data_IF_957978515716
#
_entry.id   IF_957978515716
#
_cell.length_a   1.000
_cell.length_b   1.000
_cell.length_c   1.000
_cell.angle_alpha   90.00
_cell.angle_beta   90.00
_cell.angle_gamma   90.00
#
_symmetry.space_group_name_H-M   'P 1'
#
loop_
_entity.id
_entity.type
_entity.pdbx_description
1 polymer ?
#
# COMPACT_ATOMS: atom_id res chain seq x y z
N UNK A 1 3.33 -23.66 24.33
CA UNK A 1 3.18 -23.94 22.84
C UNK A 1 2.19 -22.73 22.39
N UNK A 2 2.46 -21.89 21.88
CA UNK A 2 1.72 -20.49 21.49
C UNK A 2 1.72 -20.05 20.05
N UNK A 3 2.57 -20.40 19.63
CA UNK A 3 2.81 -20.03 17.99
C UNK A 3 1.50 -20.75 16.96
N UNK A 4 0.97 -21.42 17.05
CA UNK A 4 0.25 -21.76 16.38
C UNK A 4 -1.11 -20.83 16.16
N UNK A 5 -1.52 -20.42 16.72
CA UNK A 5 -3.08 -19.58 16.83
C UNK A 5 -2.86 -17.95 16.36
N UNK A 6 -1.18 -17.33 16.22
CA UNK A 6 -0.98 -16.17 15.75
C UNK A 6 -1.17 -15.72 14.60
N UNK A 7 -0.76 -16.71 13.82
CA UNK A 7 -0.83 -17.15 12.32
C UNK A 7 -2.23 -16.94 11.76
N UNK A 8 -3.08 -17.31 12.62
CA UNK A 8 -4.93 -17.83 11.79
C UNK A 8 -5.71 -16.27 11.67
N UNK A 9 -4.86 -15.00 12.05
CA UNK A 9 -5.73 -14.11 11.76
C UNK A 9 -5.00 -13.01 10.99
N UNK A 10 -3.88 -13.41 10.67
CA UNK A 10 -2.72 -12.89 9.69
C UNK A 10 -3.37 -13.33 8.40
N UNK A 11 -3.36 -12.52 7.46
CA UNK A 11 -3.29 -13.26 5.66
C UNK A 11 -2.44 -14.17 6.10
N UNK A 12 -2.13 -14.82 5.09
CA UNK A 12 -1.58 -16.31 5.00
C UNK A 12 -0.27 -15.58 3.89
N UNK A 13 1.11 -16.31 4.19
CA UNK A 13 1.83 -15.55 3.71
C UNK A 13 2.34 -14.04 3.05
N UNK A 14 1.64 -13.60 3.60
CA UNK A 14 1.63 -11.69 3.92
C UNK A 14 2.60 -11.12 3.32
N UNK A 15 4.25 -12.21 3.80
CA UNK A 15 5.02 -11.56 2.97
C UNK A 15 5.65 -11.70 1.82
N UNK A 16 5.37 -13.20 1.20
CA UNK A 16 5.21 -13.15 -0.39
C UNK A 16 4.05 -12.57 -0.92
N UNK A 17 3.03 -12.12 -0.21
CA UNK A 17 2.19 -11.44 -1.37
C UNK A 17 2.74 -9.78 -1.70
N UNK A 18 3.24 -9.32 -0.41
CA UNK A 18 3.82 -8.28 -0.44
C UNK A 18 5.22 -7.53 -1.20
N UNK A 19 5.63 -8.94 -1.46
CA UNK A 19 6.79 -9.11 -2.59
C UNK A 19 6.18 -8.95 -4.00
N UNK A 20 5.30 -10.00 -3.81
CA UNK A 20 4.58 -9.74 -5.41
C UNK A 20 3.87 -9.22 -5.73
N UNK A 21 3.25 -8.46 -4.95
CA UNK A 21 2.56 -6.69 -5.53
C UNK A 21 3.79 -6.25 -5.67
N UNK A 22 4.98 -5.74 -4.98
CA UNK A 22 5.73 -5.12 -4.93
C UNK A 22 6.54 -5.30 -6.26
N UNK A 23 6.68 -6.55 -6.46
CA UNK A 23 7.39 -6.84 -8.26
C UNK A 23 6.40 -6.34 -9.35
N UNK A 24 5.07 -6.33 -9.36
CA UNK A 24 4.64 -6.35 -9.95
C UNK A 24 3.89 -4.78 -10.24
N UNK A 25 4.98 -3.85 -9.02
CA UNK A 25 4.38 -2.51 -9.10
C UNK A 25 5.92 -2.33 -9.67
N UNK A 26 6.64 -2.71 -8.99
CA UNK A 26 7.79 -2.34 -9.75
C UNK A 26 8.31 -2.48 -11.41
N UNK A 27 7.70 -3.44 -12.20
CA UNK A 27 7.85 -3.37 -13.58
C UNK A 27 6.56 -2.57 -14.25
N UNK A 28 5.70 -2.17 -13.50
CA UNK A 28 5.19 -0.33 -13.74
C UNK A 28 5.86 0.57 -14.05
N UNK A 29 6.40 0.70 -12.57
CA UNK A 29 7.24 1.90 -12.63
C UNK A 29 8.38 2.81 -13.74
N UNK A 30 9.10 0.94 -13.65
CA UNK A 30 10.55 0.79 -14.79
C UNK A 30 10.10 1.65 -15.91
N UNK A 31 8.90 0.78 -16.56
CA UNK A 31 8.11 1.42 -17.65
C UNK A 31 7.90 2.99 -17.32
N UNK A 32 7.20 3.70 -15.95
CA UNK A 32 7.26 4.81 -16.06
C UNK A 32 8.29 5.55 -16.00
N UNK A 33 9.15 5.09 -15.50
CA UNK A 33 10.45 5.90 -15.42
C UNK A 33 11.15 6.15 -16.81
N UNK A 34 10.83 4.74 -17.30
CA UNK A 34 12.16 4.38 -19.03
C UNK A 34 11.11 5.94 -19.84
N UNK A 35 9.80 6.18 -19.97
CA UNK A 35 9.40 6.89 -20.75
C UNK A 35 9.46 8.25 -19.99
N UNK A 36 10.02 8.59 -18.92
CA UNK A 36 10.19 9.61 -18.41
C UNK A 36 11.53 10.36 -19.16
N UNK A 37 12.80 9.42 -19.02
CA UNK A 37 13.84 9.30 -19.25
C UNK A 37 13.69 9.95 -20.75
N UNK A 38 13.15 9.33 -21.98
CA UNK A 38 12.42 10.00 -23.40
C UNK A 38 11.89 10.87 -23.03
N UNK A 39 10.69 11.91 -22.74
CA UNK A 39 10.35 12.94 -22.00
C UNK A 39 10.98 13.97 -22.05
N UNK A 40 11.89 14.04 -20.64
CA UNK A 40 12.78 14.90 -20.19
C UNK A 40 13.73 15.49 -21.23
N UNK A 41 14.42 14.39 -22.17
CA UNK A 41 15.43 14.70 -23.25
C UNK A 41 16.92 14.96 -22.33
N UNK A 42 18.15 15.67 -22.72
CA UNK A 42 18.92 15.80 -22.32
C UNK A 42 19.38 17.23 -23.25
N UNK A 43 19.86 18.43 -22.15
CA UNK A 43 19.18 18.70 -20.77
C UNK A 43 18.06 17.97 -19.97
N UNK A 44 17.78 17.40 -18.84
CA UNK A 44 16.50 16.95 -18.80
C UNK A 44 15.45 18.46 -18.37
N UNK A 45 14.57 18.64 -18.52
CA UNK A 45 13.59 19.57 -18.83
C UNK A 45 11.87 18.78 -18.48
N UNK A 46 11.33 19.12 -17.08
CA UNK A 46 10.39 18.84 -17.01
C UNK A 46 8.85 19.44 -17.54
N UNK A 47 9.13 20.10 -18.47
CA UNK A 47 7.93 21.03 -19.38
C UNK A 47 7.85 20.03 -20.50
N UNK A 48 8.99 18.93 -21.17
CA UNK A 48 8.49 18.51 -22.32
C UNK A 48 7.52 17.01 -21.58
N UNK A 49 7.45 16.90 -20.47
CA UNK A 49 6.71 15.79 -19.70
C UNK A 49 5.05 15.96 -19.98
N UNK A 50 4.15 15.50 -20.73
CA UNK A 50 3.23 15.75 -21.64
C UNK A 50 1.80 15.69 -20.42
N UNK A 51 0.73 16.30 -20.28
CA UNK A 51 0.28 16.43 -19.38
C UNK A 51 -1.05 14.96 -19.38
N UNK A 52 -0.82 14.42 -20.68
CA UNK A 52 -1.18 12.98 -20.98
C UNK A 52 -0.67 11.59 -20.20
N UNK A 53 0.59 11.63 -20.25
CA UNK A 53 1.53 11.23 -19.44
C UNK A 53 0.89 10.60 -18.13
N UNK A 54 0.75 11.86 -17.11
CA UNK A 54 0.67 11.78 -16.11
C UNK A 54 -0.93 11.33 -15.46
N UNK A 55 -1.84 11.53 -16.82
CA UNK A 55 -3.56 10.97 -16.62
C UNK A 55 -2.94 9.65 -16.68
N UNK A 56 -2.36 8.65 -17.70
CA UNK A 56 -2.62 7.69 -18.08
C UNK A 56 -1.55 6.97 -17.18
N UNK A 57 -0.50 7.03 -16.18
CA UNK A 57 -0.11 6.65 -14.97
C UNK A 57 -0.80 6.41 -13.73
N UNK A 58 -1.68 7.60 -13.55
CA UNK A 58 -2.72 7.51 -12.60
C UNK A 58 -3.87 6.62 -12.53
N UNK A 59 -4.24 6.17 -14.34
CA UNK A 59 -5.06 5.55 -14.71
C UNK A 59 -4.55 4.15 -14.31
N UNK A 60 -3.67 3.90 -15.01
CA UNK A 60 -2.77 2.24 -14.90
C UNK A 60 -2.78 1.68 -14.23
N UNK A 61 -2.49 2.99 -13.36
CA UNK A 61 -1.83 2.62 -11.62
C UNK A 61 -3.31 2.41 -10.82
N UNK A 62 -4.25 3.00 -10.61
CA UNK A 62 -5.48 2.70 -10.15
C UNK A 62 -6.31 1.31 -10.77
N UNK A 63 -5.93 0.88 -12.01
CA UNK A 63 -6.38 -0.42 -12.75
C UNK A 63 -5.77 -1.58 -11.81
N UNK A 64 -4.54 -1.40 -11.54
CA UNK A 64 -3.84 -2.47 -11.15
C UNK A 64 -4.03 -2.49 -9.50
N UNK A 65 -3.90 -1.47 -9.16
CA UNK A 65 -3.99 -1.46 -7.53
C UNK A 65 -5.46 -1.81 -7.50
N UNK A 66 -6.56 -1.95 -8.21
CA UNK A 66 -7.83 -1.91 -7.54
C UNK A 66 -8.07 -3.91 -7.44
N UNK A 67 -7.35 -4.37 -8.75
CA UNK A 67 -7.28 -6.27 -8.60
C UNK A 67 -7.07 -6.19 -7.44
N UNK A 68 -4.96 -5.53 -6.76
CA UNK A 68 -4.97 -6.46 -5.99
C UNK A 68 -5.33 -6.13 -4.73
N UNK A 69 -6.29 -5.17 -4.79
CA UNK A 69 -6.75 -4.84 -3.51
C UNK A 69 -8.05 -5.56 -2.93
N UNK A 70 -8.58 -5.81 -4.45
CA UNK A 70 -9.75 -6.49 -4.24
C UNK A 70 -9.83 -7.92 -3.63
N UNK A 71 -8.60 -8.83 -4.25
CA UNK A 71 -8.10 -9.66 -4.08
C UNK A 71 -8.16 -10.19 -2.57
N UNK A 72 -7.26 -9.26 -2.17
CA UNK A 72 -6.80 -9.14 -0.73
C UNK A 72 -7.45 -8.80 -0.07
N UNK A 73 -8.51 -7.38 -0.56
CA UNK A 73 -9.54 -7.55 0.69
C UNK A 73 -10.85 -8.64 0.78
N UNK A 74 -11.05 -9.21 -0.08
CA UNK A 74 -11.97 -10.59 -0.19
C UNK A 74 -11.68 -11.39 0.65
N UNK A 75 -9.86 -11.99 0.46
CA UNK A 75 -9.14 -13.41 0.77
C UNK A 75 -9.01 -12.77 2.41
N UNK A 76 -8.92 -11.34 3.08
CA UNK A 76 -9.45 -11.37 4.66
C UNK A 76 -10.29 -11.22 4.87
N UNK A 77 -11.47 -10.67 4.22
CA UNK A 77 -12.62 -11.13 4.66
C UNK A 77 -13.33 -12.43 4.87
N UNK A 78 -12.66 -13.06 3.79
CA UNK A 78 -12.62 -15.16 4.21
C UNK A 78 -12.43 -15.69 5.29
N UNK A 79 -10.77 -15.19 5.51
CA UNK A 79 -10.43 -15.75 6.25
C UNK A 79 -10.92 -15.02 7.69
N UNK A 80 -11.57 -14.20 7.96
CA UNK A 80 -12.27 -13.33 9.10
C UNK A 80 -13.85 -13.71 9.62
N UNK A 81 -14.19 -14.76 8.62
CA UNK A 81 -15.15 -15.46 8.72
C UNK A 81 -16.87 -15.08 7.54
N UNK A 82 -16.20 -14.31 6.50
CA UNK A 82 -17.40 -14.42 5.96
C UNK A 82 -17.36 -15.75 4.22
N UNK A 83 -16.87 -16.80 4.96
CA UNK A 83 -16.80 -18.22 4.33
C UNK A 83 -18.42 -18.64 4.09
N UNK A 84 -19.22 -18.14 5.02
CA UNK A 84 -20.61 -18.68 4.87
C UNK A 84 -21.09 -18.12 3.37
N UNK A 85 -21.86 -18.99 2.61
CA UNK A 85 -22.58 -18.81 1.14
C UNK A 85 -23.30 -17.53 0.90
N UNK A 86 -23.76 -16.84 2.43
CA UNK A 86 -24.99 -15.47 2.31
C UNK A 86 -24.01 -14.66 2.32
N UNK A 87 -23.09 -14.87 2.69
CA UNK A 87 -21.60 -13.71 2.86
C UNK A 87 -20.73 -13.15 1.50
N UNK A 88 -20.87 -14.41 0.74
CA UNK A 88 -20.12 -14.16 -0.30
C UNK A 88 -19.91 -13.04 -1.06
N UNK A 89 -21.43 -12.91 -2.36
CA UNK A 89 -21.82 -12.31 -3.08
C UNK A 89 -21.65 -10.33 -1.94
N UNK A 90 -21.71 -10.65 -0.88
CA UNK A 90 -21.84 -9.23 0.03
C UNK A 90 -20.48 -8.57 -0.31
N UNK A 91 -19.54 -9.63 0.38
CA UNK A 91 -18.54 -9.38 0.49
C UNK A 91 -17.59 -9.06 -0.95
N UNK A 92 -17.97 -9.45 -1.63
CA UNK A 92 -17.45 -9.66 -3.18
C UNK A 92 -17.68 -7.92 -3.45
N UNK A 93 -19.16 -7.66 -3.39
CA UNK A 93 -19.97 -6.22 -3.55
C UNK A 93 -19.21 -5.42 -2.98
N UNK A 94 -18.97 -5.40 -1.53
CA UNK A 94 -17.95 -4.61 -0.62
C UNK A 94 -16.54 -4.15 -0.94
N UNK A 95 -15.96 -5.61 -1.30
CA UNK A 95 -14.68 -5.62 -2.16
C UNK A 95 -14.28 -4.49 -3.55
N UNK A 96 -15.20 -4.60 -4.20
CA UNK A 96 -14.98 -4.00 -5.58
C UNK A 96 -15.49 -2.75 -5.45
N UNK A 97 -16.28 -2.35 -4.48
CA UNK A 97 -16.75 -0.79 -3.62
C UNK A 97 -15.70 -0.16 -3.07
N UNK A 98 -14.90 -0.73 -2.26
CA UNK A 98 -13.72 -0.72 -1.39
C UNK A 98 -12.66 -0.34 -2.45
N UNK A 99 -12.24 -1.45 -3.17
CA UNK A 99 -11.16 -1.82 -3.56
C UNK A 99 -10.80 -0.02 -4.89
N UNK A 100 -11.88 0.14 -5.48
CA UNK A 100 -11.96 0.98 -6.79
C UNK A 100 -11.93 2.10 -6.43
N UNK A 101 -12.13 2.63 -5.29
CA UNK A 101 -12.15 3.78 -4.63
C UNK A 101 -10.94 4.00 -4.30
N UNK A 102 -10.14 3.42 -2.90
CA UNK A 102 -8.92 3.15 -2.76
C UNK A 102 -8.00 3.13 -3.98
N UNK A 103 -7.92 1.95 -4.38
CA UNK A 103 -7.33 2.12 -5.94
C UNK A 103 -6.98 3.46 -5.87
N UNK A 104 -7.77 4.36 -6.48
CA UNK A 104 -7.67 5.77 -6.76
C UNK A 104 -6.95 7.07 -6.39
N UNK A 105 -7.55 6.97 -5.14
CA UNK A 105 -6.94 7.69 -3.77
C UNK A 105 -4.84 7.36 -4.16
N UNK A 106 -4.82 6.00 -3.68
CA UNK A 106 -3.53 5.66 -3.68
C UNK A 106 -2.78 6.18 -4.85
N UNK A 107 -3.32 5.72 -6.42
CA UNK A 107 -2.72 6.42 -7.86
C UNK A 107 -2.60 7.72 -7.69
N UNK A 108 -3.69 8.33 -7.25
CA UNK A 108 -3.68 9.76 -7.26
C UNK A 108 -2.66 10.20 -6.06
N UNK A 109 -2.27 10.08 -5.14
CA UNK A 109 -1.62 10.54 -4.22
C UNK A 109 0.03 10.14 -4.80
N UNK A 110 0.22 9.04 -5.47
CA UNK A 110 1.32 8.51 -5.87
C UNK A 110 1.78 9.10 -6.67
N UNK A 111 1.03 10.08 -7.62
CA UNK A 111 0.98 11.00 -8.99
C UNK A 111 1.45 11.94 -8.83
N UNK A 112 0.77 12.14 -7.28
CA UNK A 112 0.97 13.62 -6.63
C UNK A 112 2.66 14.19 -6.31
N UNK A 113 2.66 13.30 -5.71
CA UNK A 113 4.00 12.87 -5.01
C UNK A 113 5.26 12.47 -6.08
N UNK A 114 4.75 11.86 -6.44
CA UNK A 114 6.14 11.63 -8.02
C UNK A 114 6.12 12.88 -8.62
N UNK A 115 5.40 13.88 -9.20
CA UNK A 115 5.34 15.50 -9.77
C UNK A 115 5.96 15.94 -8.60
N UNK A 116 6.15 16.39 -7.50
CA UNK A 116 6.21 17.00 -6.81
C UNK A 116 7.74 16.47 -6.37
N UNK A 117 8.34 15.19 -6.44
CA UNK A 117 9.58 14.76 -6.30
C UNK A 117 10.42 15.31 -7.68
N UNK A 118 10.12 14.90 -9.11
CA UNK A 118 10.27 15.27 -10.17
C UNK A 118 10.56 17.07 -10.42
N UNK A 119 9.91 17.72 -9.57
CA UNK A 119 9.70 19.29 -9.46
C UNK A 119 11.15 19.61 -8.83
N UNK A 120 11.11 18.77 -7.51
CA UNK A 120 11.86 19.62 -7.06
C UNK A 120 13.88 18.98 -7.61
N UNK A 121 13.58 18.00 -8.32
CA UNK A 121 14.76 17.58 -8.63
C UNK A 121 14.93 18.23 -10.27
N UNK A 122 13.98 18.25 -10.86
CA UNK A 122 14.51 19.55 -12.23
C UNK A 122 15.16 20.77 -11.51
N UNK A 123 14.36 21.52 -10.67
CA UNK A 123 15.56 22.62 -9.95
C UNK A 123 16.47 22.69 -9.62
N UNK A 124 16.87 21.37 -9.04
CA UNK A 124 18.25 21.27 -9.24
C UNK A 124 19.07 21.07 -10.42
N UNK A 125 18.63 20.34 -11.46
CA UNK A 125 19.30 20.16 -12.10
C UNK A 125 19.66 21.48 -13.27
N UNK A 126 18.41 22.57 -13.41
CA UNK A 126 18.22 23.71 -13.93
C UNK A 126 19.64 24.24 -12.99
N UNK A 127 19.61 24.35 -11.07
CA UNK A 127 20.68 25.20 -11.13
C UNK A 127 21.81 24.57 -11.45
N UNK A 128 21.80 23.45 -11.57
CA UNK A 128 23.49 22.48 -12.20
C UNK A 128 23.80 22.91 -13.10
N UNK A 129 23.34 23.36 -13.90
CA UNK A 129 23.43 23.40 -15.45
C UNK A 129 23.77 24.75 -15.31
N UNK A 130 23.02 25.91 -15.05
CA UNK A 130 23.36 27.27 -14.63
C UNK A 130 25.13 27.08 -13.87
N UNK A 131 25.52 26.43 -13.46
CA UNK A 131 26.43 26.33 -12.75
C UNK A 131 27.74 25.32 -13.68
N UNK A 132 27.47 25.32 -14.93
CA UNK A 132 28.14 24.15 -15.87
C UNK A 132 28.19 22.93 -15.32
N UNK A 133 27.69 22.28 -14.56
CA UNK A 133 27.60 21.17 -14.61
C UNK A 133 26.21 20.66 -14.47
N UNK A 134 25.70 20.56 -16.02
CA UNK A 134 24.78 20.13 -16.36
C UNK A 134 25.25 18.84 -16.11
N UNK A 135 23.78 17.94 -15.65
CA UNK A 135 23.74 16.67 -15.59
C UNK A 135 23.87 15.69 -16.39
N UNK A 136 24.25 14.92 -16.08
CA UNK A 136 24.71 13.17 -17.45
C UNK A 136 23.06 12.71 -17.53
N UNK A 137 23.22 12.03 -18.63
CA UNK A 137 21.99 10.96 -18.67
C UNK A 137 22.44 9.79 -17.46
N UNK A 138 23.37 9.71 -16.84
CA UNK A 138 23.43 8.20 -15.65
C UNK A 138 23.14 9.11 -15.12
N UNK A 139 22.96 10.38 -14.51
CA UNK A 139 22.65 11.30 -13.40
C UNK A 139 21.20 11.22 -13.24
N UNK A 140 20.50 11.53 -14.23
CA UNK A 140 18.91 11.96 -14.69
C UNK A 140 18.66 10.00 -14.17
N UNK A 141 19.20 9.10 -14.39
CA UNK A 141 18.64 7.56 -14.53
C UNK A 141 18.58 7.49 -12.89
N UNK A 142 19.54 7.83 -12.39
CA UNK A 142 20.16 7.20 -11.06
C UNK A 142 18.95 7.72 -10.26
N UNK A 143 18.66 9.51 -10.23
CA UNK A 143 17.54 10.31 -9.69
C UNK A 143 16.67 9.59 -9.94
N UNK A 144 15.70 9.20 -10.82
CA UNK A 144 14.36 8.79 -11.37
C UNK A 144 14.36 7.53 -10.85
N UNK A 145 15.02 6.60 -11.09
CA UNK A 145 15.25 5.26 -10.22
C UNK A 145 14.70 5.82 -8.78
N UNK A 146 15.76 6.30 -8.16
CA UNK A 146 15.51 6.63 -6.70
C UNK A 146 14.21 7.44 -6.36
N UNK A 147 13.01 8.02 -7.18
CA UNK A 147 12.01 8.31 -7.34
C UNK A 147 11.03 6.93 -7.72
N UNK A 148 11.17 6.23 -8.33
CA UNK A 148 10.44 5.12 -8.98
C UNK A 148 11.24 3.50 -8.96
N UNK A 149 11.91 3.39 -8.13
CA UNK A 149 12.55 2.31 -8.10
C UNK A 149 11.71 1.86 -7.08
N UNK A 150 12.72 0.31 -6.90
CA UNK A 150 12.19 -0.66 -5.57
C UNK A 150 11.55 -0.19 -4.45
N UNK A 151 12.12 1.04 -3.55
CA UNK A 151 11.70 1.23 -2.47
C UNK A 151 10.18 1.77 -2.94
N UNK A 152 10.09 2.26 -3.83
CA UNK A 152 8.80 3.18 -3.71
C UNK A 152 7.61 2.35 -4.41
N UNK A 153 8.03 0.91 -4.92
CA UNK A 153 7.03 -0.08 -5.16
C UNK A 153 6.65 -0.89 -4.26
N UNK A 154 7.83 -0.94 -2.89
CA UNK A 154 7.89 -1.79 -1.52
C UNK A 154 6.69 -1.09 -1.03
N UNK A 155 6.79 -0.04 -0.96
CA UNK A 155 6.14 1.04 0.15
C UNK A 155 4.45 1.00 -0.41
N UNK A 156 4.35 1.25 -1.80
CA UNK A 156 2.91 1.29 -2.12
C UNK A 156 2.17 0.06 -2.17
N UNK A 157 3.12 -1.44 -2.10
CA UNK A 157 2.78 -2.54 -2.18
C UNK A 157 2.25 -2.93 -0.72
N UNK A 158 3.18 -2.47 0.28
CA UNK A 158 3.01 -2.76 1.68
C UNK A 158 1.41 -2.00 2.39
N UNK A 159 1.51 -0.80 2.07
CA UNK A 159 0.60 -0.19 2.32
C UNK A 159 -0.77 0.08 1.81
N UNK A 160 -0.56 -0.40 1.13
CA UNK A 160 -2.12 -0.51 0.36
C UNK A 160 -2.84 -1.93 0.22
N UNK A 161 -1.88 -3.10 0.49
CA UNK A 161 -2.41 -4.34 1.12
C UNK A 161 -2.63 -4.60 2.57
N UNK A 162 -1.66 -4.12 3.25
CA UNK A 162 -2.77 -3.58 4.82
C UNK A 162 -3.46 -3.25 5.33
N UNK A 163 -4.02 -2.20 4.70
CA UNK A 163 -5.13 -1.04 4.16
C UNK A 163 -6.05 -1.83 3.79
N UNK A 164 -6.01 -2.95 2.51
CA UNK A 164 -7.01 -3.85 2.56
C UNK A 164 -7.35 -4.70 3.02
N UNK A 165 -6.11 -5.61 3.86
CA UNK A 165 -6.53 -6.68 4.91
C UNK A 165 -7.34 -5.90 5.96
N UNK A 166 -6.71 -5.31 6.58
CA UNK A 166 -7.97 -4.65 7.55
C UNK A 166 -9.13 -4.27 7.07
N UNK A 167 -9.40 -3.69 5.92
CA UNK A 167 -10.56 -3.07 5.39
C UNK A 167 -11.50 -4.57 5.49
N UNK A 168 -11.19 -5.92 4.71
CA UNK A 168 -11.39 -7.04 4.31
C UNK A 168 -11.83 -7.65 6.13
N UNK A 169 -11.03 -7.30 6.82
CA UNK A 169 -10.82 -8.59 7.93
C UNK A 169 -12.24 -7.39 8.88
N UNK A 170 -12.27 -6.77 8.91
CA UNK A 170 -13.24 -5.34 9.51
C UNK A 170 -14.85 -5.34 8.90
N UNK A 171 -15.50 -5.69 7.74
CA UNK A 171 -15.93 -5.76 7.04
C UNK A 171 -16.81 -7.11 7.41
N UNK A 172 -15.59 -8.50 7.95
CA UNK A 172 -16.35 -9.80 7.23
C UNK A 172 -16.76 -9.76 9.16
N UNK A 173 -15.83 -9.17 10.34
CA UNK A 173 -16.09 -9.58 11.74
C UNK A 173 -17.23 -8.56 11.91
N UNK A 174 -17.80 -7.14 11.37
CA UNK A 174 -18.47 -6.38 11.70
C UNK A 174 -20.09 -7.13 10.95
N UNK A 175 -20.11 -8.14 9.85
CA UNK A 175 -21.07 -8.81 9.43
C UNK A 175 -21.51 -10.34 9.96
N UNK A 176 -20.50 -10.45 10.60
CA UNK A 176 -20.66 -11.74 11.48
C UNK A 176 -20.75 -12.05 12.70
N UNK A 177 -19.77 -11.48 13.35
CA UNK A 177 -19.65 -11.45 15.15
C UNK A 177 -20.04 -10.11 15.89
N UNK A 178 -19.46 -8.76 14.86
CA UNK A 178 -19.55 -7.67 15.73
C UNK A 178 -18.17 -7.46 16.00
N UNK A 179 -18.08 -5.91 15.62
CA UNK A 179 -16.29 -5.26 16.58
C UNK A 179 -16.28 -5.42 17.85
N UNK A 180 -15.23 -5.32 18.76
CA UNK A 180 -15.45 -5.72 19.98
C UNK A 180 -13.96 -4.63 20.13
N UNK A 181 -14.95 -4.19 21.26
CA UNK A 181 -13.87 -3.29 22.34
C UNK A 181 -12.91 -3.99 22.62
N UNK A 182 -12.23 -5.48 22.64
CA UNK A 182 -11.10 -6.37 22.95
C UNK A 182 -10.54 -6.25 21.44
N UNK A 183 -10.89 -5.99 20.24
CA UNK A 183 -10.11 -6.15 19.32
C UNK A 183 -8.63 -5.55 19.68
N UNK A 184 -7.53 -6.33 19.53
CA UNK A 184 -6.32 -6.58 19.91
C UNK A 184 -5.17 -6.07 18.61
N UNK A 185 -4.15 -4.73 18.86
CA UNK A 185 -3.81 -3.97 17.96
C UNK A 185 -2.11 -4.89 17.69
N UNK A 186 -1.66 -5.70 16.54
CA UNK A 186 -0.45 -6.67 16.52
C UNK A 186 0.58 -6.32 15.50
N UNK A 187 1.82 -6.06 16.62
CA UNK A 187 2.64 -5.67 15.64
C UNK A 187 3.42 -6.96 14.74
N UNK A 188 4.04 -6.51 13.55
CA UNK A 188 4.81 -8.01 13.04
C UNK A 188 6.10 -8.38 13.81
N UNK A 189 6.12 -9.60 14.64
CA UNK A 189 7.47 -9.96 15.42
C UNK A 189 8.74 -10.45 14.38
N UNK A 190 9.12 -9.00 14.37
CA UNK A 190 10.62 -8.96 14.05
C UNK A 190 11.20 -7.41 14.81
N UNK A 191 12.39 -8.06 14.31
CA UNK A 191 13.35 -6.34 14.72
C UNK A 191 13.14 -4.93 13.99
N UNK A 192 12.04 -5.15 13.20
CA UNK A 192 11.71 -4.23 12.12
C UNK A 192 10.67 -3.05 12.49
N UNK A 193 10.10 -3.56 13.60
CA UNK A 193 8.69 -2.93 14.25
C UNK A 193 9.28 -1.23 14.74
N UNK A 194 8.55 -0.21 14.07
CA UNK A 194 9.09 1.22 14.01
C UNK A 194 8.29 1.23 15.49
N UNK A 195 9.41 2.85 15.44
CA UNK A 195 8.65 3.72 17.10
C UNK A 195 7.27 4.09 16.87
N UNK A 196 6.49 3.89 15.67
CA UNK A 196 4.96 4.26 15.66
C UNK A 196 4.11 2.99 16.41
N UNK A 197 4.88 2.09 15.87
CA UNK A 197 3.52 0.98 15.91
C UNK A 197 3.89 -0.13 17.31
N UNK A 198 5.29 0.42 17.67
CA UNK A 198 5.87 -0.58 19.07
C UNK A 198 4.72 -0.17 19.89
N UNK A 199 3.98 1.06 20.83
CA UNK A 199 3.15 1.17 21.48
C UNK A 199 2.42 1.16 21.58
N UNK A 200 1.39 0.66 20.17
CA UNK A 200 0.41 0.02 20.06
C UNK A 200 0.09 -1.45 19.96
N UNK A 201 1.25 -2.16 20.23
CA UNK A 201 1.00 -3.47 20.37
C UNK A 201 0.49 -3.87 21.58
N UNK A 202 -0.16 -5.25 21.70
CA UNK A 202 -1.18 -5.29 22.26
C UNK A 202 -2.53 -4.34 23.21
N UNK A 203 -2.15 -3.28 22.39
CA UNK A 203 -3.32 -2.26 22.67
C UNK A 203 -4.88 -2.57 22.23
N UNK A 204 -5.94 -1.89 23.17
CA UNK A 204 -7.26 -2.29 22.38
C UNK A 204 -8.15 -1.21 21.66
N UNK A 205 -9.11 -1.95 21.13
CA UNK A 205 -9.91 -0.96 20.11
C UNK A 205 -10.03 0.69 20.47
N UNK A 206 -10.34 0.74 21.78
CA UNK A 206 -10.56 2.00 22.33
C UNK A 206 -8.95 2.93 22.32
N UNK A 207 -8.26 2.37 22.77
CA UNK A 207 -6.76 3.01 23.16
C UNK A 207 -6.48 3.32 21.48
N UNK A 208 -5.85 2.16 20.64
CA UNK A 208 -5.35 2.57 19.10
C UNK A 208 -6.03 3.43 18.14
N UNK A 209 -7.71 3.27 18.70
CA UNK A 209 -8.61 3.94 17.52
C UNK A 209 -8.67 5.76 17.94
N UNK A 210 -8.26 5.99 19.25
CA UNK A 210 -7.69 7.38 19.26
C UNK A 210 -6.52 8.06 18.30
N UNK A 211 -6.04 7.48 17.95
CA UNK A 211 -4.93 7.84 17.40
C UNK A 211 -5.17 7.46 15.62
N UNK A 212 -5.75 5.91 15.27
CA UNK A 212 -5.31 5.56 14.39
C UNK A 212 -7.08 4.71 14.03
N UNK A 213 -7.84 5.46 13.48
CA UNK A 213 -9.20 5.16 14.03
C UNK A 213 -9.51 3.98 12.83
N UNK A 214 -9.12 3.87 11.79
CA UNK A 214 -9.41 2.71 11.04
C UNK A 214 -8.59 1.61 11.18
N UNK A 215 -7.54 1.68 12.26
CA UNK A 215 -6.71 0.35 12.22
C UNK A 215 -5.82 0.22 11.27
N UNK A 216 -4.77 -0.35 10.97
CA UNK A 216 -3.07 -0.46 10.08
C UNK A 216 -3.47 -0.18 8.62
N UNK A 217 -3.11 0.27 7.93
CA UNK A 217 -1.83 0.50 8.03
C UNK A 217 -1.52 2.31 9.16
N UNK A 218 -0.51 2.36 10.21
CA UNK A 218 -0.19 3.49 11.10
C UNK A 218 0.65 4.61 10.21
N UNK A 219 1.82 4.00 9.52
CA UNK A 219 2.52 4.46 8.95
C UNK A 219 2.92 3.80 7.39
N UNK A 220 4.02 4.61 6.59
CA UNK A 220 4.43 3.68 5.42
C UNK A 220 5.25 2.28 5.87
N UNK A 221 5.19 1.09 5.04
CA UNK A 221 5.62 -0.25 5.16
C UNK A 221 5.28 -0.58 6.53
N UNK A 222 3.81 -0.13 6.74
CA UNK A 222 3.63 -0.65 8.04
C UNK A 222 2.83 -2.34 8.17
N UNK A 223 3.17 -3.36 8.70
CA UNK A 223 2.80 -4.76 8.91
C UNK A 223 1.99 -5.31 10.02
N UNK A 224 1.04 -3.99 10.04
CA UNK A 224 0.56 -4.38 12.09
C UNK A 224 -0.83 -5.12 11.16
N UNK A 225 -1.07 -5.83 12.05
CA UNK A 225 -3.10 -6.51 11.97
C UNK A 225 -3.60 -6.23 12.95
N UNK A 226 -4.82 -6.48 12.78
CA UNK A 226 -5.97 -6.71 14.36
C UNK A 226 -6.80 -8.20 14.42
N UNK A 227 -6.14 -8.56 15.74
CA UNK A 227 -6.98 -9.49 16.48
C UNK A 227 -7.99 -9.43 16.62
N UNK A 228 -8.86 -10.31 15.83
CA UNK A 228 -10.68 -9.79 16.43
C UNK A 228 -10.72 -10.59 17.67
N UNK A 229 -11.47 -10.47 18.66
CA UNK A 229 -11.76 -10.77 19.40
C UNK A 229 -12.71 -12.06 19.93
N UNK A 230 -13.82 -11.84 18.90
CA UNK A 230 -15.01 -12.36 18.60
C UNK A 230 -14.51 -14.05 18.37
N UNK A 231 -13.36 -13.67 17.48
CA UNK A 231 -12.78 -14.93 16.62
C UNK A 231 -12.26 -16.23 17.35
N UNK A 232 -11.61 -15.69 18.73
CA UNK A 232 -10.96 -16.41 19.64
C UNK A 232 -11.93 -17.82 19.74
N UNK A 233 -11.59 -19.08 19.67
CA UNK A 233 -11.70 -20.52 19.27
C UNK A 233 -12.87 -20.58 18.53
N UNK A 234 -12.80 -19.48 17.23
CA UNK A 234 -13.62 -20.39 15.96
C UNK A 234 -12.56 -21.17 15.44
N UNK A 235 -12.24 -22.33 15.15
CA UNK A 235 -11.19 -22.97 14.21
C UNK A 235 -11.34 -22.52 13.10
N UNK A 236 -10.55 -22.43 12.28
CA UNK A 236 -10.62 -21.69 10.44
C UNK A 236 -11.45 -22.94 9.96
#
# INVERSE_FOLDING_TARGET
MPGRLRSEMELPDRNERDEDAAALLLILLTRYRDELIQHLGQPPDLNRVPANFWRRVQAEMADNLSTLLFVTFVASAHIHGADAQELLSPAENAGIAWSALHARDAASGFTLSTQRMLARRSDQWFVDTLRGNAPTAADVIEDLTKILGKTRADRLASDTITSAQTAGGEWAVAATTGLSENDTWYTADDENVCPVCFPLNDTTRPEWQLTIPNGPPAHPKCRCWIKYQSLNGVPA
#
